data_IF_417137683572
#
_entry.id   IF_417137683572
#
_cell.length_a   1.000
_cell.length_b   1.000
_cell.length_c   1.000
_cell.angle_alpha   90.00
_cell.angle_beta   90.00
_cell.angle_gamma   90.00
#
_symmetry.space_group_name_H-M   'P 1'
#
loop_
_entity.id
_entity.type
_entity.pdbx_description
1 polymer ?
#
# COMPACT_ATOMS: atom_id res chain seq x y z
N UNK A 1 -7.18 28.72 2.99
CA UNK A 1 -7.50 29.54 1.24
C UNK A 1 -6.43 29.50 0.90
N UNK A 2 -5.29 30.55 1.14
CA UNK A 2 -4.26 30.97 0.18
C UNK A 2 -3.30 29.91 0.45
N UNK A 3 -2.63 28.98 1.25
CA UNK A 3 -2.03 28.16 1.45
C UNK A 3 -2.26 27.10 0.77
N UNK A 4 -3.40 26.57 0.29
CA UNK A 4 -4.16 25.58 -0.59
C UNK A 4 -3.62 25.98 -2.16
N UNK A 5 -3.46 27.00 -2.50
CA UNK A 5 -2.75 27.73 -3.90
C UNK A 5 -1.51 27.85 -3.93
N UNK A 6 -1.03 28.16 -2.94
CA UNK A 6 0.62 28.43 -2.78
C UNK A 6 1.14 26.96 -3.03
N UNK A 7 0.58 25.92 -2.32
CA UNK A 7 0.96 24.49 -2.51
C UNK A 7 0.45 23.89 -3.12
N UNK A 8 -0.37 24.25 -4.22
CA UNK A 8 -0.18 23.77 -5.82
C UNK A 8 -1.95 23.28 -5.96
N UNK A 9 -2.49 22.73 -4.63
CA UNK A 9 -3.75 21.77 -4.87
C UNK A 9 -4.69 22.39 -5.26
N UNK A 10 -4.41 23.80 -5.38
CA UNK A 10 -6.22 24.79 -6.12
C UNK A 10 -5.23 25.64 -7.41
N UNK A 11 -5.93 25.78 -8.42
CA UNK A 11 -5.71 26.54 -9.72
C UNK A 11 -6.63 27.94 -9.43
N UNK A 12 -6.60 29.28 -9.31
CA UNK A 12 -7.41 30.07 -9.78
C UNK A 12 -7.11 30.54 -11.42
N UNK A 13 -8.34 30.94 -11.74
CA UNK A 13 -8.49 31.30 -12.77
C UNK A 13 -10.05 32.52 -12.63
N UNK A 14 -8.62 34.12 -12.78
CA UNK A 14 -9.40 35.33 -12.78
C UNK A 14 -10.81 36.00 -13.52
N UNK A 15 -12.09 35.88 -12.99
CA UNK A 15 -13.41 35.86 -13.44
C UNK A 15 -14.01 34.23 -13.65
N UNK A 16 -13.11 33.26 -13.47
CA UNK A 16 -14.02 32.15 -13.43
C UNK A 16 -13.93 31.48 -12.39
N UNK A 17 -13.73 31.43 -11.00
CA UNK A 17 -13.35 30.76 -9.55
C UNK A 17 -12.18 30.06 -9.34
N UNK A 18 -12.30 29.38 -8.80
CA UNK A 18 -11.46 28.67 -7.82
C UNK A 18 -11.38 26.80 -8.45
N UNK A 19 -10.59 26.49 -8.90
CA UNK A 19 -9.99 24.86 -9.44
C UNK A 19 -9.48 24.31 -8.31
N UNK A 20 -9.64 22.42 -8.32
CA UNK A 20 -9.13 21.60 -7.78
C UNK A 20 -7.91 21.42 -9.01
N UNK A 21 -6.37 21.61 -8.31
CA UNK A 21 -5.64 21.26 -9.65
C UNK A 21 -5.65 19.72 -9.27
N UNK A 22 -5.00 18.86 -10.26
CA UNK A 22 -4.89 17.64 -10.93
C UNK A 22 -3.26 17.62 -10.71
N UNK A 23 -2.53 18.02 -10.55
CA UNK A 23 -1.20 18.01 -10.11
C UNK A 23 -0.43 17.21 -8.96
N UNK A 24 0.11 15.88 -8.87
CA UNK A 24 0.26 15.29 -8.05
C UNK A 24 2.02 15.69 -7.79
N UNK A 25 1.99 16.45 -6.94
CA UNK A 25 3.39 17.22 -6.70
C UNK A 25 3.84 16.06 -5.74
N UNK A 26 5.01 15.44 -6.03
CA UNK A 26 5.72 14.68 -5.29
C UNK A 26 6.22 14.63 -4.22
N UNK A 27 5.47 14.70 -3.39
CA UNK A 27 5.51 14.25 -1.50
C UNK A 27 5.48 12.46 -1.44
N UNK A 28 6.52 12.18 -0.75
CA UNK A 28 6.48 11.38 0.27
C UNK A 28 5.00 10.71 0.60
N UNK A 29 3.73 10.24 -0.44
CA UNK A 29 2.89 10.24 0.90
C UNK A 29 3.02 8.65 1.08
N UNK A 30 3.07 8.38 2.39
CA UNK A 30 2.81 6.97 3.14
C UNK A 30 1.32 6.65 2.35
N UNK A 31 1.38 5.59 1.62
CA UNK A 31 0.06 5.41 1.70
C UNK A 31 -0.55 4.47 2.43
N UNK A 32 -1.42 5.52 3.40
CA UNK A 32 -2.11 5.10 3.98
C UNK A 32 -3.27 5.32 3.12
N UNK A 33 -3.64 3.72 3.41
CA UNK A 33 -5.23 3.68 2.82
C UNK A 33 -6.11 4.52 3.28
N UNK A 34 -6.42 5.56 2.81
CA UNK A 34 -7.35 6.67 3.66
C UNK A 34 -9.22 5.82 3.58
N UNK A 35 -9.36 4.74 4.37
CA UNK A 35 -10.10 4.20 3.94
C UNK A 35 -11.34 5.00 4.14
N UNK A 36 -12.29 5.41 3.60
CA UNK A 36 -14.03 5.92 3.25
C UNK A 36 -14.13 5.41 4.46
N UNK A 37 -14.16 4.54 5.20
CA UNK A 37 -14.78 3.83 6.26
C UNK A 37 -14.16 3.84 7.51
N UNK A 38 -14.97 4.28 8.68
CA UNK A 38 -14.34 3.27 10.00
C UNK A 38 -13.59 2.03 10.10
N UNK A 39 -11.96 2.06 10.22
CA UNK A 39 -11.54 0.66 10.44
C UNK A 39 -11.74 0.44 11.77
N UNK A 40 -12.57 1.13 13.07
CA UNK A 40 -12.77 0.69 13.92
C UNK A 40 -12.05 -0.46 14.65
N UNK A 41 -12.58 -1.59 13.77
CA UNK A 41 -12.41 -3.00 13.95
C UNK A 41 -11.82 -4.10 13.09
N UNK A 42 -10.57 -3.23 12.25
CA UNK A 42 -9.95 -3.84 10.54
C UNK A 42 -9.36 -4.68 11.24
N UNK A 43 -9.29 -6.11 10.54
CA UNK A 43 -8.52 -7.35 11.10
C UNK A 43 -8.02 -7.75 9.72
N UNK A 44 -6.22 -7.73 9.89
CA UNK A 44 -6.20 -8.52 8.75
C UNK A 44 -5.45 -10.13 9.26
N UNK A 45 -5.88 -10.43 8.25
CA UNK A 45 -5.72 -12.12 8.52
C UNK A 45 -4.27 -12.42 7.01
N UNK A 46 -3.27 -12.84 7.49
CA UNK A 46 -2.65 -13.65 6.44
C UNK A 46 -3.08 -14.99 6.27
N UNK A 47 -2.98 -15.31 5.11
CA UNK A 47 -3.53 -16.32 4.03
C UNK A 47 -2.38 -17.03 3.40
N UNK A 48 -1.45 -16.88 3.29
CA UNK A 48 -0.13 -17.60 2.62
C UNK A 48 1.13 -16.40 2.90
N UNK A 49 2.21 -17.16 2.51
CA UNK A 49 3.72 -16.27 2.61
C UNK A 49 4.51 -17.80 1.58
N UNK A 50 4.64 -17.63 0.57
CA UNK A 50 5.24 -17.90 -0.46
C UNK A 50 6.59 -17.78 -1.22
N UNK A 51 7.94 -18.04 -1.00
CA UNK A 51 8.71 -17.78 -1.58
C UNK A 51 8.87 -17.84 -3.07
N UNK A 52 9.38 -16.84 -3.91
CA UNK A 52 9.10 -17.25 -5.52
C UNK A 52 10.34 -16.72 -6.00
N UNK A 53 10.40 -16.98 -7.22
CA UNK A 53 11.32 -16.60 -8.25
C UNK A 53 11.35 -16.35 -9.99
N UNK A 54 9.85 -16.37 -10.19
CA UNK A 54 9.31 -15.72 -11.19
C UNK A 54 9.84 -14.54 -12.19
N UNK A 55 10.23 -14.50 -13.24
CA UNK A 55 10.78 -13.68 -14.33
C UNK A 55 9.85 -12.38 -13.93
N UNK A 56 8.88 -12.49 -14.45
CA UNK A 56 7.70 -11.15 -14.35
C UNK A 56 7.72 -10.82 -12.94
N UNK A 57 7.81 -11.21 -11.62
CA UNK A 57 7.77 -10.40 -11.01
C UNK A 57 8.96 -10.24 -10.80
N UNK A 58 9.88 -10.64 -10.66
CA UNK A 58 11.20 -10.30 -10.63
C UNK A 58 11.93 -8.98 -11.51
N UNK A 59 11.32 -8.35 -12.81
CA UNK A 59 11.50 -7.55 -13.32
C UNK A 59 10.88 -7.04 -13.13
N UNK A 60 9.41 -6.28 -12.66
CA UNK A 60 8.61 -5.44 -11.78
C UNK A 60 9.03 -5.05 -10.31
N UNK A 61 10.09 -5.94 -9.75
CA UNK A 61 10.49 -5.71 -8.97
C UNK A 61 12.15 -4.82 -8.94
N UNK A 62 12.71 -4.90 -9.90
CA UNK A 62 14.20 -4.75 -9.87
C UNK A 62 14.85 -5.42 -9.78
N UNK A 63 14.77 -7.11 -9.59
CA UNK A 63 15.63 -8.19 -9.43
C UNK A 63 16.17 -9.09 -10.14
N UNK A 64 17.43 -9.27 -10.09
CA UNK A 64 18.21 -10.34 -11.02
C UNK A 64 17.05 -11.84 -10.99
N UNK A 65 17.76 -12.18 -11.82
CA UNK A 65 16.84 -13.99 -12.29
C UNK A 65 17.43 -15.02 -10.91
N UNK A 66 19.01 -14.65 -10.50
CA UNK A 66 18.70 -15.26 -9.32
C UNK A 66 18.50 -14.69 -7.63
N UNK A 67 17.40 -13.96 -7.77
CA UNK A 67 17.01 -13.02 -6.54
C UNK A 67 15.53 -13.97 -6.29
N UNK A 68 15.35 -13.75 -5.20
CA UNK A 68 14.23 -14.24 -4.91
C UNK A 68 12.71 -13.13 -3.99
N UNK A 69 11.93 -13.11 -4.16
CA UNK A 69 10.80 -12.01 -3.39
C UNK A 69 9.54 -13.49 -2.41
N UNK A 70 9.11 -13.20 -1.89
CA UNK A 70 7.95 -13.29 -1.35
C UNK A 70 6.67 -12.84 -1.77
N UNK A 71 5.77 -13.68 -1.99
CA UNK A 71 4.34 -13.39 -2.29
C UNK A 71 3.64 -13.72 -0.86
N UNK A 72 2.66 -12.86 -0.64
CA UNK A 72 2.16 -13.09 1.09
C UNK A 72 0.38 -12.55 0.42
N UNK A 73 -0.55 -13.16 0.69
CA UNK A 73 -1.41 -13.11 0.14
C UNK A 73 -2.53 -12.51 1.73
N UNK A 74 -3.01 -11.62 1.85
CA UNK A 74 -3.62 -11.06 3.18
C UNK A 74 -5.61 -10.49 2.64
N UNK A 75 -6.25 -10.78 3.71
CA UNK A 75 -7.41 -10.49 3.76
C UNK A 75 -7.92 -9.24 4.96
N UNK A 76 -7.96 -8.43 4.57
CA UNK A 76 -8.52 -6.96 5.57
C UNK A 76 -10.05 -7.41 5.67
N UNK A 77 -10.77 -7.10 6.82
CA UNK A 77 -12.02 -8.00 8.01
C UNK A 77 -12.56 -6.40 8.71
N UNK A 78 -13.29 -6.09 8.72
CA UNK A 78 -14.09 -5.46 9.46
C UNK A 78 -15.56 -6.07 9.50
N UNK A 79 -16.11 -6.01 10.87
CA UNK A 79 -17.48 -6.60 11.56
C UNK A 79 -17.22 -7.90 10.89
N UNK A 80 -15.98 -8.69 11.00
CA UNK A 80 -16.43 -10.39 10.17
C UNK A 80 -16.69 -10.36 8.74
N UNK A 81 -16.95 -9.10 7.67
CA UNK A 81 -17.09 -9.04 6.20
C UNK A 81 -15.89 -8.98 5.73
N UNK A 82 -14.81 -9.70 4.76
CA UNK A 82 -13.94 -9.41 4.43
C UNK A 82 -14.44 -8.33 2.94
N UNK A 83 -13.33 -7.53 3.04
CA UNK A 83 -13.72 -5.93 2.04
C UNK A 83 -12.58 -5.86 1.27
N UNK A 84 -10.71 -6.63 1.62
CA UNK A 84 -9.82 -6.24 0.76
C UNK A 84 -9.28 -7.85 0.76
N UNK A 85 -8.84 -8.14 -0.59
CA UNK A 85 -7.99 -8.99 -0.66
C UNK A 85 -6.33 -8.73 -1.35
N UNK A 86 -5.83 -8.63 -0.85
CA UNK A 86 -4.37 -7.71 -1.24
C UNK A 86 -3.23 -9.14 -1.47
N UNK A 87 -2.44 -9.26 -2.78
CA UNK A 87 -1.64 -9.93 -2.74
C UNK A 87 -0.03 -8.96 -3.02
N UNK A 88 0.81 -9.15 -1.96
CA UNK A 88 2.20 -7.91 -2.28
C UNK A 88 3.17 -8.97 -2.39
N UNK A 89 3.83 -9.00 -3.40
CA UNK A 89 5.61 -8.74 -3.74
C UNK A 89 6.32 -8.76 -3.24
N UNK A 90 6.95 -9.14 -2.34
CA UNK A 90 8.39 -8.13 -1.29
C UNK A 90 9.49 -8.68 -2.30
N UNK A 91 10.62 -7.97 -2.21
CA UNK A 91 11.75 -8.64 -2.27
C UNK A 91 11.69 -9.24 -0.99
N UNK A 92 13.01 -10.28 -0.91
CA UNK A 92 13.71 -11.44 0.22
C UNK A 92 14.10 -10.58 1.32
N UNK A 93 15.13 -9.75 0.52
CA UNK A 93 16.20 -8.74 1.52
C UNK A 93 15.10 -7.77 2.86
N UNK A 94 14.23 -7.90 2.24
CA UNK A 94 13.14 -6.99 3.37
C UNK A 94 12.73 -8.11 3.97
N UNK A 95 12.56 -9.32 4.07
CA UNK A 95 11.89 -10.40 4.67
C UNK A 95 12.63 -10.85 5.91
N UNK A 96 12.04 -10.78 6.85
CA UNK A 96 13.26 -11.99 8.11
C UNK A 96 12.69 -13.21 8.23
N UNK A 97 14.08 -13.90 7.42
CA UNK A 97 13.61 -15.25 7.44
C UNK A 97 13.32 -16.43 8.61
N UNK A 98 13.94 -15.66 9.43
CA UNK A 98 13.73 -16.33 10.97
C UNK A 98 12.63 -16.26 11.35
N UNK A 99 11.18 -15.67 11.57
CA UNK A 99 10.07 -15.80 11.20
C UNK A 99 9.30 -16.03 10.14
N UNK A 100 8.40 -17.67 10.98
CA UNK A 100 7.98 -18.36 9.95
C UNK A 100 6.36 -18.38 10.58
N UNK A 101 6.31 -17.64 11.76
CA UNK A 101 4.91 -17.11 11.99
C UNK A 101 4.13 -16.24 11.16
N UNK A 102 3.03 -16.47 9.96
CA UNK A 102 2.26 -15.73 9.54
C UNK A 102 1.86 -14.41 10.47
N UNK A 103 1.27 -14.68 11.22
CA UNK A 103 1.20 -13.63 12.81
C UNK A 103 2.24 -12.46 12.27
N UNK A 104 3.18 -12.48 12.21
CA UNK A 104 4.36 -11.33 12.00
C UNK A 104 4.02 -10.82 11.20
N UNK A 105 3.31 -10.97 9.92
CA UNK A 105 2.98 -9.98 9.13
C UNK A 105 1.80 -9.55 9.14
N UNK A 106 0.81 -9.89 10.12
CA UNK A 106 -0.13 -9.14 11.21
C UNK A 106 -0.11 -7.37 10.68
N UNK A 107 -0.94 -6.67 10.37
CA UNK A 107 -0.48 -5.32 10.50
C UNK A 107 -0.72 -4.83 12.10
N UNK A 108 0.79 -3.72 12.17
CA UNK A 108 1.18 -3.09 12.94
C UNK A 108 0.45 -2.35 13.84
N UNK A 109 -1.15 -1.61 12.77
CA UNK A 109 -2.17 -0.64 13.83
C UNK A 109 -3.10 -1.51 14.08
N UNK A 110 -2.36 -1.97 15.71
CA UNK A 110 -4.06 -2.17 16.73
C UNK A 110 -4.61 -1.00 16.93
#
# INVERSE_FOLDING_TARGET
LNDLAKDGYIVRQQGKGTFVSRARKHKLVEFSDVEIFETKDDKVTVLSIERGNKLEYLENLGLRGDQFYYKIERTRQTNGVTYIYHTSYIPEQYINANYPNLDYYSSIYK
#
